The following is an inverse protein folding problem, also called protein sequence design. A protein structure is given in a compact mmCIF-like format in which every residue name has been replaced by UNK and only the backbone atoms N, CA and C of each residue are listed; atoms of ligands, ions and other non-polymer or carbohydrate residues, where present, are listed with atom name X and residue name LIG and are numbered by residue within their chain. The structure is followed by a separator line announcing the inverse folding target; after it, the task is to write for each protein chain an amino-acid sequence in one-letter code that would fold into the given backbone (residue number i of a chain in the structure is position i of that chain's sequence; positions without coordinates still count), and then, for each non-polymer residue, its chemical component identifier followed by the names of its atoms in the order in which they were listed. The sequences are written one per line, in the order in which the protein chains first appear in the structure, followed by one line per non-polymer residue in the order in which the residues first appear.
data_IF_035729831317
#
_entry.id   IF_035729831317
#
_cell.length_a   1.000
_cell.length_b   1.000
_cell.length_c   1.000
_cell.angle_alpha   90.00
_cell.angle_beta   90.00
_cell.angle_gamma   90.00
#
_symmetry.space_group_name_H-M   'P 1'
#
loop_
_entity.id
_entity.type
_entity.pdbx_description
1 polymer ?
#
# COMPACT_ATOMS: atom_id res chain seq x y z
N UNK A 1 19.44 -6.32 28.43
CA UNK A 1 18.96 -5.27 29.15
C UNK A 1 19.57 -4.05 28.12
N UNK A 2 18.50 -2.88 27.55
CA UNK A 2 17.41 -3.01 27.14
C UNK A 2 17.23 -2.78 25.68
N UNK A 3 16.52 -3.84 25.40
CA UNK A 3 15.64 -3.65 24.14
C UNK A 3 13.95 -3.17 24.88
N UNK A 4 14.37 -1.46 24.59
CA UNK A 4 13.16 -0.85 24.92
C UNK A 4 12.39 -1.30 23.29
N UNK A 5 10.69 -1.83 23.73
CA UNK A 5 10.08 -2.49 22.49
C UNK A 5 9.94 -1.75 21.59
N UNK A 6 9.66 -2.11 20.23
CA UNK A 6 9.45 -1.13 19.17
C UNK A 6 7.98 -0.35 19.02
N UNK A 7 8.11 0.72 18.72
CA UNK A 7 7.05 1.91 18.42
C UNK A 7 5.60 1.11 18.57
N UNK A 8 5.40 0.15 17.36
CA UNK A 8 4.50 -0.93 17.08
C UNK A 8 4.49 -1.90 18.18
N UNK A 9 4.64 -2.33 18.60
CA UNK A 9 4.08 -3.00 19.57
C UNK A 9 3.53 -3.18 20.83
N UNK A 10 3.16 -1.59 21.21
CA UNK A 10 2.42 -1.48 21.67
C UNK A 10 0.87 -1.24 21.08
N UNK A 11 0.95 -1.39 20.43
CA UNK A 11 -0.55 -0.91 19.21
C UNK A 11 -0.72 -1.76 19.11
N UNK A 12 0.53 -3.28 18.67
CA UNK A 12 -0.25 -4.78 18.29
C UNK A 12 -0.50 -5.54 19.50
N UNK A 13 -0.09 -5.08 20.65
CA UNK A 13 -0.95 -5.44 22.01
C UNK A 13 -1.93 -5.39 22.35
N UNK A 14 -2.36 -3.94 22.29
CA UNK A 14 -3.76 -4.04 22.01
C UNK A 14 -4.93 -4.29 21.72
N UNK A 15 -5.67 -5.32 21.40
CA UNK A 15 -6.94 -6.24 20.82
C UNK A 15 -8.04 -5.43 19.90
N UNK A 16 -7.62 -4.17 20.21
CA UNK A 16 -8.81 -2.90 19.87
C UNK A 16 -8.08 -1.98 19.17
N UNK A 17 -7.08 -2.38 18.95
CA UNK A 17 -6.11 -1.07 18.19
C UNK A 17 -5.81 -2.02 16.68
N UNK A 18 -6.40 -0.88 16.01
CA UNK A 18 -5.42 -1.51 14.46
C UNK A 18 -4.67 -0.19 13.89
N UNK A 19 -3.62 -0.25 13.48
CA UNK A 19 -2.77 0.45 13.43
C UNK A 19 -2.34 1.49 12.44
N UNK A 20 -2.77 0.41 11.36
CA UNK A 20 -2.14 0.72 9.63
C UNK A 20 -3.59 1.07 9.01
N UNK A 21 -4.71 0.78 9.11
CA UNK A 21 -5.72 1.18 8.51
C UNK A 21 -6.40 -0.38 7.71
N UNK A 22 -7.12 0.30 6.32
CA UNK A 22 -7.16 -0.83 4.90
C UNK A 22 -5.80 -0.82 4.12
N UNK A 23 -5.84 -1.67 3.38
CA UNK A 23 -5.31 -1.86 2.14
C UNK A 23 -4.28 -0.85 1.81
N UNK A 24 -3.00 -0.54 1.47
CA UNK A 24 -2.62 0.39 0.96
C UNK A 24 -2.89 0.55 -0.45
N UNK A 25 -3.87 1.75 -1.32
CA UNK A 25 -3.81 1.74 -2.84
C UNK A 25 -3.03 1.13 -3.59
N UNK A 26 -2.13 1.30 -3.68
CA UNK A 26 -0.75 0.63 -4.77
C UNK A 26 -0.82 -1.15 -4.53
N UNK A 27 -1.84 -1.53 -3.46
CA UNK A 27 -1.81 -2.94 -3.45
C UNK A 27 -2.88 -3.64 -4.03
N UNK A 28 -3.75 -2.46 -3.48
CA UNK A 28 -4.88 -2.60 -4.15
C UNK A 28 -5.10 -2.43 -6.33
N UNK A 29 -4.51 -1.64 -6.68
CA UNK A 29 -4.25 -1.42 -7.36
C UNK A 29 -3.34 -2.61 -8.07
N UNK A 30 -2.14 -3.02 -7.69
CA UNK A 30 -1.47 -3.70 -8.26
C UNK A 30 -2.76 -5.53 -8.25
N UNK A 31 -3.44 -5.38 -7.29
CA UNK A 31 -4.11 -7.26 -7.23
C UNK A 31 -5.67 -6.74 -8.57
N UNK A 32 -5.36 -5.72 -9.17
CA UNK A 32 -6.76 -5.83 -9.91
C UNK A 32 -5.61 -5.97 -11.72
N UNK A 33 -4.35 -6.21 -11.38
CA UNK A 33 -3.26 -6.51 -12.53
C UNK A 33 -3.39 -8.21 -12.24
N UNK A 34 -3.37 -8.79 -10.97
CA UNK A 34 -3.34 -10.37 -10.67
C UNK A 34 -3.83 -11.25 -11.33
N UNK A 35 -3.31 -12.42 -11.32
CA UNK A 35 -4.09 -13.67 -11.85
C UNK A 35 -4.86 -14.25 -10.86
N UNK A 36 -6.19 -14.87 -11.12
CA UNK A 36 -6.95 -15.35 -9.63
C UNK A 36 -6.00 -16.53 -9.30
N UNK A 37 -6.24 -16.58 -8.06
CA UNK A 37 -5.47 -17.41 -6.92
C UNK A 37 -4.37 -17.14 -7.11
N UNK A 38 -3.36 -16.03 -7.27
CA UNK A 38 -2.20 -15.46 -7.21
C UNK A 38 -1.14 -15.78 -5.88
N UNK A 39 -0.11 -16.14 -6.11
CA UNK A 39 0.79 -16.33 -4.73
C UNK A 39 1.51 -14.94 -4.47
N UNK A 40 1.81 -14.78 -3.46
CA UNK A 40 1.94 -13.43 -2.82
C UNK A 40 2.94 -13.70 -1.28
N UNK A 41 4.05 -12.85 -1.24
CA UNK A 41 4.53 -13.11 0.12
C UNK A 41 4.43 -11.46 0.78
N UNK A 42 4.10 -11.31 2.02
CA UNK A 42 4.36 -10.17 2.65
C UNK A 42 5.17 -10.42 3.73
N UNK A 43 6.12 -9.17 3.36
CA UNK A 43 7.61 -9.28 4.75
C UNK A 43 6.93 -8.11 5.24
N UNK A 44 7.35 -8.37 6.81
CA UNK A 44 6.92 -7.27 7.98
C UNK A 44 5.58 -6.80 7.66
N UNK A 45 4.58 -8.11 7.55
CA UNK A 45 3.31 -7.55 6.85
C UNK A 45 2.44 -7.11 8.32
N UNK A 46 2.79 -6.86 9.79
CA UNK A 46 2.27 -6.00 10.37
C UNK A 46 1.07 -6.81 11.05
N UNK A 47 -0.04 -6.54 11.38
CA UNK A 47 -1.49 -6.86 11.78
C UNK A 47 -1.96 -7.41 10.49
N UNK A 48 -1.27 -7.27 9.83
CA UNK A 48 -1.94 -8.03 7.89
C UNK A 48 -2.55 -6.66 7.24
N UNK A 49 -2.83 -5.84 7.50
CA UNK A 49 -3.56 -4.86 6.35
C UNK A 49 -3.68 -4.90 4.78
N UNK A 50 -2.72 -5.44 4.48
CA UNK A 50 -2.61 -6.10 3.23
C UNK A 50 -2.81 -7.63 2.73
N UNK A 51 -1.68 -8.43 3.56
CA UNK A 51 -2.45 -9.57 4.00
C UNK A 51 -3.78 -10.09 4.06
N UNK A 52 -4.34 -9.78 4.99
CA UNK A 52 -5.89 -10.21 4.76
C UNK A 52 -6.50 -9.83 3.56
N UNK A 53 -6.30 -7.99 3.44
CA UNK A 53 -6.98 -7.82 2.15
C UNK A 53 -6.90 -9.00 0.69
N UNK A 54 -5.62 -8.99 0.10
CA UNK A 54 -5.25 -10.29 -0.57
C UNK A 54 -5.91 -11.46 -0.50
N UNK A 55 -5.94 -12.09 0.79
CA UNK A 55 -6.41 -13.63 0.81
C UNK A 55 -8.25 -13.45 1.10
N UNK A 56 -8.71 -12.08 1.29
CA UNK A 56 -10.28 -12.02 0.90
C UNK A 56 -10.60 -11.97 -0.36
N UNK A 57 -9.40 -11.38 -1.09
CA UNK A 57 -9.70 -12.02 -2.96
C UNK A 57 -8.83 -13.38 -3.44
N UNK A 58 -9.03 -14.26 -2.45
CA UNK A 58 -8.82 -15.30 -2.60
C UNK A 58 -7.24 -15.80 -3.31
N UNK A 59 -6.15 -14.84 -3.16
CA UNK A 59 -4.96 -14.88 -2.96
C UNK A 59 -4.36 -15.98 -2.05
N UNK A 60 -3.18 -16.98 -2.47
CA UNK A 60 -2.34 -17.73 -1.22
C UNK A 60 -1.53 -16.87 -0.98
N UNK A 61 -1.73 -16.60 0.63
CA UNK A 61 -0.94 -15.23 1.44
C UNK A 61 0.44 -16.09 2.05
N UNK A 62 1.59 -15.43 2.30
CA UNK A 62 2.97 -16.08 2.85
C UNK A 62 3.22 -14.94 3.45
N UNK A 63 2.93 -14.50 4.87
CA UNK A 63 2.98 -13.00 5.59
C UNK A 63 4.10 -13.77 6.80
N UNK A 64 5.44 -13.04 6.74
CA UNK A 64 6.40 -12.71 7.38
C UNK A 64 6.59 -11.78 8.71
N UNK A 65 6.13 -12.04 9.70
CA UNK A 65 6.38 -10.75 10.56
C UNK A 65 7.08 -11.69 11.95
N UNK A 66 7.63 -10.42 12.58
CA UNK A 66 8.48 -10.58 13.96
C UNK A 66 7.33 -10.34 15.46
N UNK A 67 6.90 -9.55 14.92
CA UNK A 67 5.94 -9.39 16.57
C UNK A 67 4.75 -10.40 16.49
N UNK A 68 5.03 -11.56 17.82
CA UNK A 68 4.29 -12.02 18.14
C UNK A 68 3.06 -11.96 18.61
N UNK A 69 2.91 -10.68 18.84
CA UNK A 69 1.57 -9.79 19.09
C UNK A 69 0.43 -9.51 17.49
N UNK A 70 1.30 -9.08 16.82
CA UNK A 70 0.53 -8.88 15.65
C UNK A 70 0.45 -10.08 14.87
N UNK A 71 1.08 -11.29 15.02
CA UNK A 71 1.19 -12.40 14.21
C UNK A 71 0.42 -12.82 15.21
N UNK A 72 -0.48 -13.36 16.23
CA UNK A 72 -1.42 -13.75 17.24
C UNK A 72 -2.98 -12.63 16.52
N UNK A 73 -2.61 -11.68 16.21
CA UNK A 73 -3.75 -10.93 15.42
C UNK A 73 -3.94 -11.49 14.14
N UNK A 74 -3.05 -11.23 13.41
CA UNK A 74 -3.05 -12.14 11.82
C UNK A 74 -3.66 -13.58 12.11
N UNK A 75 -3.32 -14.37 12.78
CA UNK A 75 -3.70 -16.16 12.92
C UNK A 75 -5.33 -16.01 13.12
N UNK A 76 -5.54 -14.89 14.52
CA UNK A 76 -6.90 -15.14 15.26
C UNK A 76 -7.95 -14.30 13.72
N UNK A 77 -7.62 -13.69 13.14
CA UNK A 77 -8.21 -13.43 12.16
C UNK A 77 -8.55 -14.26 10.70
N UNK A 78 -7.50 -14.93 10.26
CA UNK A 78 -7.12 -15.55 9.45
C UNK A 78 -8.24 -16.71 9.26
N UNK A 79 -8.12 -17.34 11.00
CA UNK A 79 -8.80 -18.31 11.26
C UNK A 79 -10.27 -18.31 11.11
N UNK A 80 -10.66 -17.05 11.95
CA UNK A 80 -12.00 -17.05 11.57
C UNK A 80 -12.87 -16.69 10.69
N UNK A 81 -12.01 -16.13 9.35
CA UNK A 81 -12.84 -15.77 7.97
C UNK A 81 -11.96 -16.84 7.35
N UNK A 82 -11.54 -18.01 7.96
CA UNK A 82 -10.81 -19.40 6.96
C UNK A 82 -10.16 -18.70 5.67
N UNK A 83 -9.47 -18.03 6.34
CA UNK A 83 -8.66 -17.45 4.98
C UNK A 83 -7.36 -18.43 4.47
N UNK A 84 -7.00 -18.05 3.43
CA UNK A 84 -5.43 -18.79 2.93
C UNK A 84 -4.33 -18.40 2.92
N UNK A 85 -4.14 -17.68 4.45
CA UNK A 85 -2.63 -17.19 5.40
C UNK A 85 -2.04 -18.03 6.27
N UNK A 86 -0.25 -18.28 5.40
CA UNK A 86 0.56 -18.88 5.96
C UNK A 86 1.13 -17.96 6.82
N UNK A 87 1.18 -17.55 8.15
CA UNK A 87 2.18 -16.72 8.71
C UNK A 87 3.09 -17.19 9.77
N UNK A 88 3.91 -16.80 9.33
CA UNK A 88 5.44 -17.50 9.65
C UNK A 88 6.05 -16.25 10.87
N UNK A 89 5.95 -16.79 11.91
CA UNK A 89 6.91 -15.15 13.04
C UNK A 89 8.15 -15.81 12.50
N UNK A 90 9.01 -14.62 12.80
CA UNK A 90 10.10 -15.03 12.33
C UNK A 90 11.02 -13.31 11.48
N UNK A 91 12.08 -12.90 11.85
CA UNK A 91 12.95 -12.04 11.51
C UNK A 91 13.37 -12.10 9.80
N UNK A 92 13.52 -10.63 9.55
CA UNK A 92 13.75 -10.37 7.54
C UNK A 92 15.25 -11.48 7.54
N UNK A 93 16.44 -11.30 8.00
CA UNK A 93 17.42 -11.69 8.58
C UNK A 93 17.42 -13.41 8.27
N UNK A 94 16.28 -13.77 8.73
CA UNK A 94 16.35 -15.50 8.43
C UNK A 94 15.66 -16.19 7.93
N UNK A 95 14.95 -15.27 6.92
CA UNK A 95 13.87 -15.57 6.37
C UNK A 95 14.24 -15.92 4.90
N UNK A 96 13.86 -17.07 4.01
CA UNK A 96 14.26 -17.89 3.07
C UNK A 96 13.27 -17.98 1.98
N UNK A 97 13.34 -17.39 0.83
CA UNK A 97 11.60 -17.28 -0.17
C UNK A 97 12.07 -18.76 -0.53
N UNK A 98 10.53 -19.91 -0.70
CA UNK A 98 10.63 -20.95 -1.11
C UNK A 98 9.75 -21.21 -2.21
N UNK A 99 8.53 -20.43 -2.68
CA UNK A 99 8.15 -20.43 -3.59
C UNK A 99 8.32 -19.56 -4.73
N UNK A 100 7.38 -19.77 -5.71
CA UNK A 100 7.58 -18.39 -6.96
C UNK A 100 6.19 -17.73 -6.63
N UNK A 101 6.47 -16.22 -7.02
CA UNK A 101 5.54 -15.60 -6.45
C UNK A 101 5.18 -14.60 -7.55
N UNK A 102 4.07 -14.35 -7.26
CA UNK A 102 3.16 -13.19 -8.82
C UNK A 102 3.33 -11.81 -7.84
N UNK A 103 3.33 -11.55 -6.57
CA UNK A 103 3.16 -9.94 -6.05
C UNK A 103 4.47 -10.44 -4.41
N UNK A 104 5.16 -10.10 -4.89
CA UNK A 104 6.03 -9.99 -3.46
C UNK A 104 5.77 -8.58 -2.93
N UNK A 105 5.37 -8.03 -1.19
CA UNK A 105 5.61 -6.57 -0.72
C UNK A 105 5.71 -6.47 0.39
N UNK A 106 6.59 -5.22 0.57
CA UNK A 106 6.88 -5.05 1.59
C UNK A 106 7.19 -3.53 2.72
N UNK A 107 6.02 -3.55 2.97
CA UNK A 107 5.86 -2.35 3.48
C UNK A 107 6.30 -1.57 4.89
N UNK A 108 7.11 -0.67 4.70
CA UNK A 108 7.47 0.03 5.92
C UNK A 108 8.48 -1.25 6.76
N UNK A 109 9.19 -2.44 6.34
CA UNK A 109 10.08 -3.23 7.08
C UNK A 109 10.84 -3.47 6.37
N UNK A 110 11.67 -3.45 5.15
CA UNK A 110 13.02 -3.12 4.84
C UNK A 110 14.01 -2.62 5.74
N UNK A 111 13.55 -1.08 5.48
CA UNK A 111 14.30 -0.45 5.94
C UNK A 111 15.16 -0.49 7.94
N UNK A 112 14.01 -1.38 8.25
CA UNK A 112 14.98 -2.31 9.82
C UNK A 112 16.24 -2.87 9.66
N UNK A 113 16.27 -3.36 8.16
CA UNK A 113 17.31 -4.37 8.50
C UNK A 113 18.66 -3.69 7.04
N UNK A 114 19.96 -3.66 7.55
CA UNK A 114 21.27 -3.23 6.62
C UNK A 114 20.83 -3.53 4.76
N UNK A 115 21.49 -3.18 4.50
CA UNK A 115 21.66 -2.95 3.00
C UNK A 115 22.30 -4.81 2.92
N UNK A 116 22.84 -5.44 3.50
CA UNK A 116 23.63 -6.71 3.42
C UNK A 116 22.71 -7.46 3.88
N UNK A 117 21.60 -7.26 4.35
CA UNK A 117 19.95 -8.41 4.47
C UNK A 117 19.71 -8.30 2.93
N UNK A 118 18.84 -6.92 2.97
CA UNK A 118 17.39 -6.89 2.27
C UNK A 118 17.96 -6.67 0.37
N UNK A 119 19.07 -6.56 0.04
CA UNK A 119 19.64 -6.58 -1.39
C UNK A 119 19.79 -8.03 -1.35
N UNK A 120 20.22 -8.92 -1.04
CA UNK A 120 20.22 -10.35 -1.00
C UNK A 120 19.02 -11.16 -1.36
N UNK A 121 18.23 -10.66 -0.42
CA UNK A 121 16.54 -10.83 -0.19
C UNK A 121 15.68 -10.46 -1.62
N UNK A 122 15.98 -9.27 -1.92
CA UNK A 122 15.52 -8.47 -2.92
C UNK A 122 15.68 -9.39 -4.08
N UNK A 123 16.97 -9.49 -4.11
CA UNK A 123 17.66 -10.68 -5.93
C UNK A 123 16.74 -11.63 -5.88
N UNK A 124 16.83 -12.56 -4.67
CA UNK A 124 16.27 -13.91 -4.35
C UNK A 124 15.01 -13.56 -5.01
N UNK A 125 14.53 -13.19 -4.38
CA UNK A 125 12.72 -12.97 -4.89
C UNK A 125 13.19 -12.46 -6.38
N UNK A 126 13.74 -11.96 -6.98
CA UNK A 126 13.49 -10.97 -8.60
C UNK A 126 13.57 -12.59 -9.17
N UNK A 127 14.53 -13.27 -8.77
CA UNK A 127 14.62 -14.50 -9.21
C UNK A 127 13.53 -15.65 -9.53
N UNK A 128 12.53 -15.50 -8.36
CA UNK A 128 11.16 -16.56 -7.98
C UNK A 128 10.18 -15.40 -8.58
N UNK A 129 10.25 -14.54 -8.78
CA UNK A 129 9.27 -14.15 -9.29
C UNK A 129 8.59 -14.43 -10.58
N UNK A 130 7.08 -14.67 -10.88
CA UNK A 130 6.31 -14.88 -12.33
C UNK A 130 6.70 -13.98 -13.44
N UNK A 131 6.74 -14.55 -14.36
CA UNK A 131 6.86 -13.29 -15.46
C UNK A 131 5.81 -12.33 -15.87
N UNK A 132 5.79 -11.06 -15.36
CA UNK A 132 4.68 -9.80 -15.07
C UNK A 132 4.15 -10.13 -13.77
N UNK A 133 5.14 -11.11 -12.64
CA UNK A 133 4.90 -10.46 -11.52
C UNK A 133 5.60 -9.69 -11.18
N UNK A 134 5.42 -8.86 -9.75
CA UNK A 134 4.85 -7.72 -9.15
C UNK A 134 6.00 -7.31 -7.85
N UNK A 135 6.85 -6.43 -7.52
CA UNK A 135 7.00 -5.95 -6.04
C UNK A 135 6.70 -4.70 -5.78
N UNK A 136 6.24 -5.14 -4.56
CA UNK A 136 5.59 -3.35 -3.86
C UNK A 136 6.43 -3.28 -2.96
N UNK A 137 6.89 -2.16 -2.60
CA UNK A 137 7.61 -1.63 -2.00
C UNK A 137 7.65 -0.41 -1.05
N UNK A 138 7.23 -0.08 0.13
CA UNK A 138 7.28 1.08 1.25
C UNK A 138 8.37 1.28 1.73
N UNK A 139 9.57 2.57 1.79
CA UNK A 139 10.45 2.78 2.78
C UNK A 139 10.68 4.00 2.98
N UNK A 140 11.01 4.01 4.43
CA UNK A 140 11.30 5.36 5.01
C UNK A 140 12.66 5.93 4.24
N UNK A 141 12.86 7.13 4.25
CA UNK A 141 14.48 7.04 3.83
C UNK A 141 14.97 9.00 3.73
N UNK A 142 15.85 9.31 5.02
CA UNK A 142 16.05 10.06 5.16
C UNK A 142 16.29 11.17 4.50
N UNK A 143 16.04 12.63 4.69
CA UNK A 143 16.26 13.16 4.81
C UNK A 143 17.12 14.66 4.87
N UNK A 144 17.52 15.96 4.62
CA UNK A 144 18.35 16.78 5.69
C UNK A 144 16.77 17.49 6.09
N UNK A 145 15.29 18.18 5.68
CA UNK A 145 14.17 18.28 6.08
C UNK A 145 13.68 17.65 7.01
N UNK A 146 13.65 16.00 6.34
CA UNK A 146 12.63 15.08 7.13
C UNK A 146 13.54 13.98 7.57
N UNK A 147 14.39 14.18 8.67
CA UNK A 147 15.43 12.80 8.82
C UNK A 147 14.51 12.19 9.46
N UNK A 148 15.24 10.93 9.62
CA UNK A 148 14.17 9.19 9.95
C UNK A 148 14.65 9.76 11.53
N UNK A 149 13.22 9.32 12.54
CA UNK A 149 12.83 9.92 13.90
C UNK A 149 13.62 8.27 14.33
N UNK A 150 14.30 8.78 15.37
CA UNK A 150 14.92 7.79 16.29
C UNK A 150 14.29 6.51 16.35
N UNK A 151 13.25 6.73 17.31
CA UNK A 151 11.76 5.76 17.18
C UNK A 151 11.87 4.50 16.36
N UNK A 152 12.16 5.07 15.10
CA UNK A 152 12.21 3.79 14.00
C UNK A 152 12.89 3.05 14.02
N UNK A 153 14.16 3.41 14.44
CA UNK A 153 15.13 2.37 14.02
C UNK A 153 15.42 2.23 12.97
N UNK A 154 15.90 2.77 12.59
CA UNK A 154 15.80 2.71 11.05
C UNK A 154 17.16 1.89 11.08
N UNK A 155 17.74 1.37 9.58
CA UNK A 155 18.98 0.81 9.38
C UNK A 155 19.89 1.70 8.88
N UNK A 156 19.30 2.68 8.34
CA UNK A 156 20.45 3.63 7.81
C UNK A 156 20.43 3.14 6.34
N UNK A 157 19.55 2.05 5.90
CA UNK A 157 19.62 1.11 4.62
C UNK A 157 18.94 1.44 3.44
N UNK A 158 18.56 2.56 2.72
CA UNK A 158 17.53 2.62 1.99
C UNK A 158 18.53 4.34 1.25
N UNK A 159 18.68 4.25 0.17
CA UNK A 159 19.16 5.62 -0.05
C UNK A 159 18.43 6.05 -1.90
N UNK A 160 17.92 7.06 -1.43
CA UNK A 160 16.82 6.92 -3.07
C UNK A 160 17.38 6.68 -4.36
N UNK A 161 17.11 5.59 -5.53
CA UNK A 161 17.39 5.76 -6.59
C UNK A 161 18.14 4.28 -6.16
N UNK A 162 18.07 3.39 -5.15
CA UNK A 162 18.56 1.98 -4.71
C UNK A 162 17.76 1.00 -5.37
N UNK A 163 16.46 1.28 -5.35
CA UNK A 163 15.26 0.26 -5.92
C UNK A 163 15.68 0.43 -7.40
N UNK A 164 15.63 2.11 -8.04
CA UNK A 164 15.31 2.02 -9.42
C UNK A 164 16.96 1.45 -10.36
N UNK A 165 18.34 1.32 -9.43
CA UNK A 165 19.41 0.18 -9.80
C UNK A 165 19.19 -0.91 -9.79
N UNK A 166 18.42 -1.18 -8.77
CA UNK A 166 18.24 -2.52 -8.26
C UNK A 166 17.02 -3.34 -10.01
N UNK A 167 16.30 -2.17 -9.93
CA UNK A 167 14.57 -3.00 -10.93
C UNK A 167 15.14 -2.37 -12.33
N UNK A 168 16.46 -2.16 -12.86
CA UNK A 168 16.65 -1.52 -13.91
C UNK A 168 16.36 -1.93 -15.38
N UNK A 169 16.45 -3.58 -14.97
CA UNK A 169 16.26 -4.91 -16.32
C UNK A 169 14.28 -4.87 -15.92
N UNK A 170 13.48 -4.42 -14.89
CA UNK A 170 12.13 -4.63 -14.70
C UNK A 170 11.56 -3.32 -15.13
N UNK A 171 10.24 -3.23 -15.46
CA UNK A 171 9.31 -2.11 -15.84
C UNK A 171 8.77 -1.38 -14.30
N UNK A 172 9.73 -0.27 -14.06
CA UNK A 172 9.14 0.52 -13.37
C UNK A 172 8.11 1.40 -13.21
N UNK A 173 7.02 1.10 -12.64
CA UNK A 173 5.76 1.41 -12.45
C UNK A 173 5.48 2.89 -11.62
N UNK A 174 5.84 2.48 -10.64
CA UNK A 174 5.92 4.00 -9.68
C UNK A 174 7.28 4.24 -8.66
N UNK A 175 7.25 5.50 -8.63
CA UNK A 175 8.50 5.15 -7.65
C UNK A 175 7.96 7.00 -7.10
N UNK A 176 7.06 7.24 -6.18
CA UNK A 176 6.55 8.70 -5.67
C UNK A 176 7.65 8.55 -4.43
N UNK A 177 7.91 9.82 -4.46
CA UNK A 177 8.59 10.44 -3.00
C UNK A 177 8.07 11.56 -2.59
N UNK A 178 8.12 11.42 -1.23
CA UNK A 178 7.38 12.26 -0.30
C UNK A 178 7.05 12.39 1.08
N UNK A 179 7.06 13.07 1.52
CA UNK A 179 6.94 13.44 3.33
C UNK A 179 5.66 13.38 3.58
N UNK A 180 5.12 12.37 4.38
CA UNK A 180 4.14 11.84 5.27
C UNK A 180 3.88 12.33 6.19
N UNK A 181 2.67 13.18 6.78
CA UNK A 181 2.19 13.40 8.08
C UNK A 181 1.47 12.31 8.54
N UNK A 182 1.22 11.84 9.64
CA UNK A 182 0.69 10.57 9.82
C UNK A 182 0.26 10.65 11.54
N UNK A 183 -0.33 9.69 11.68
CA UNK A 183 -0.92 9.46 12.99
C UNK A 183 -1.18 8.31 13.42
N UNK A 184 -1.01 7.56 14.36
CA UNK A 184 -0.81 6.41 14.24
C UNK A 184 -1.92 5.91 15.94
N UNK A 185 -2.96 5.20 16.39
CA UNK A 185 -3.77 5.17 17.74
C UNK A 185 -2.21 4.74 18.83
N UNK A 186 -2.48 5.96 19.71
CA UNK A 186 -0.80 6.17 20.83
C UNK A 186 -0.18 7.16 20.30
N UNK A 187 0.35 7.20 19.36
CA UNK A 187 1.93 7.97 19.03
C UNK A 187 0.64 9.39 18.30
N UNK A 188 1.51 10.22 18.52
CA UNK A 188 1.73 11.66 18.32
C UNK A 188 1.85 11.75 16.52
N UNK A 189 0.97 12.61 16.09
CA UNK A 189 1.30 13.49 14.94
C UNK A 189 3.19 13.29 14.30
N UNK A 190 3.44 12.57 13.31
CA UNK A 190 4.99 12.71 12.69
C UNK A 190 5.03 12.84 11.56
N UNK A 191 6.12 13.21 11.18
CA UNK A 191 6.56 12.95 9.32
C UNK A 191 7.34 12.22 8.89
N UNK A 192 7.52 10.96 8.12
CA UNK A 192 8.20 10.54 7.31
C UNK A 192 8.54 11.01 6.27
N UNK A 193 9.79 10.53 5.20
CA UNK A 193 9.93 11.17 4.10
C UNK A 193 10.02 9.48 3.87
N UNK A 194 9.42 9.18 2.12
CA UNK A 194 8.45 8.15 1.89
C UNK A 194 9.41 7.81 0.54
N UNK A 195 9.83 6.42 0.15
CA UNK A 195 9.39 5.97 -1.49
C UNK A 195 8.65 5.04 -1.06
N UNK A 196 7.74 4.91 -1.90
CA UNK A 196 6.48 4.13 -3.01
C UNK A 196 7.29 3.54 -3.75
N UNK A 197 7.54 2.48 -4.11
CA UNK A 197 8.14 1.80 -5.02
C UNK A 197 6.84 0.23 -5.58
N UNK A 198 7.04 0.54 -7.12
CA UNK A 198 6.17 -0.24 -7.83
C UNK A 198 6.87 -0.82 -8.91
N UNK A 199 7.51 -1.75 -9.14
CA UNK A 199 8.13 -3.02 -10.26
C UNK A 199 7.35 -4.28 -10.87
N UNK A 200 7.04 -4.31 -12.41
CA UNK A 200 6.68 -5.44 -12.99
C UNK A 200 8.06 -6.15 -13.64
N UNK A 201 7.96 -7.53 -13.25
CA UNK A 201 9.16 -8.32 -13.91
C UNK A 201 8.46 -8.47 -15.92
N UNK A 202 9.21 -7.98 -16.81
CA UNK A 202 9.16 -7.77 -17.80
C UNK A 202 7.90 -8.51 -18.88
N UNK A 203 7.04 -7.79 -19.20
CA UNK A 203 5.99 -8.65 -20.06
C UNK A 203 6.23 -7.57 -21.66
N UNK A 204 6.97 -7.59 -22.52
CA UNK A 204 7.04 -6.88 -23.18
C UNK A 204 6.08 -5.86 -24.19
N UNK A 205 5.35 -7.19 -23.70
CA UNK A 205 3.19 -6.88 -24.89
C UNK A 205 2.77 -6.44 -24.05
N UNK A 206 2.99 -6.19 -23.11
CA UNK A 206 1.01 -5.99 -22.11
C UNK A 206 1.73 -5.03 -21.29
N UNK A 207 1.26 -3.21 -22.25
CA UNK A 207 1.02 -2.07 -21.34
C UNK A 207 0.07 -2.37 -20.35
N UNK A 208 0.31 -1.47 -19.18
CA UNK A 208 -0.64 -0.95 -18.31
C UNK A 208 -1.17 0.42 -18.20
N UNK A 209 -2.25 0.63 -17.86
CA UNK A 209 -2.58 2.00 -17.69
C UNK A 209 -2.17 2.97 -16.55
N UNK A 210 -1.67 3.97 -16.77
CA UNK A 210 -1.51 4.69 -15.68
C UNK A 210 -2.31 6.22 -15.59
N UNK A 211 -2.13 6.92 -14.55
CA UNK A 211 -2.71 8.34 -14.16
C UNK A 211 -1.35 9.20 -13.67
N UNK A 212 -1.11 9.79 -14.04
CA UNK A 212 -0.47 10.62 -13.47
C UNK A 212 -0.78 12.14 -12.98
N UNK A 213 -0.57 12.63 -11.48
CA UNK A 213 -1.30 13.65 -11.01
C UNK A 213 -0.25 14.71 -11.65
N UNK A 214 -0.91 15.70 -12.06
CA UNK A 214 -0.14 17.15 -12.25
C UNK A 214 0.12 17.80 -11.07
N UNK A 215 1.34 18.01 -10.43
CA UNK A 215 1.50 19.38 -9.19
C UNK A 215 1.54 20.68 -9.84
N UNK A 216 1.59 20.87 -11.17
CA UNK A 216 2.46 22.04 -11.66
C UNK A 216 1.16 23.31 -11.67
N UNK A 217 -0.22 22.63 -11.80
CA UNK A 217 -1.12 23.06 -12.24
C UNK A 217 -2.20 23.79 -10.62
N UNK A 218 -2.05 24.91 -10.74
CA UNK A 218 -3.13 25.51 -9.86
C UNK A 218 -2.50 25.71 -8.55
N UNK A 219 -3.79 26.33 -7.50
CA UNK A 219 -3.49 27.10 -6.62
C UNK A 219 -2.85 26.04 -5.18
N UNK A 220 -1.74 26.24 -4.94
CA UNK A 220 -0.63 25.27 -3.95
C UNK A 220 -1.20 26.06 -2.81
N UNK A 221 -1.36 25.10 -1.29
CA UNK A 221 -1.54 25.96 -0.15
C UNK A 221 -0.42 26.32 0.17
N UNK A 222 -0.10 27.01 1.13
CA UNK A 222 0.93 27.98 1.89
C UNK A 222 1.15 26.76 3.11
N UNK A 223 2.61 26.84 3.58
CA UNK A 223 3.24 25.43 4.09
C UNK A 223 2.36 25.60 5.28
N UNK A 224 2.19 27.02 5.83
CA UNK A 224 1.49 27.15 7.56
C UNK A 224 0.48 26.83 7.11
N UNK A 225 -0.73 27.13 6.29
CA UNK A 225 -1.99 26.67 6.20
C UNK A 225 -2.21 25.33 5.98
N UNK A 226 -1.36 24.55 5.08
CA UNK A 226 -0.82 23.07 5.16
C UNK A 226 -0.99 22.57 6.44
N UNK A 227 -0.11 22.48 6.95
CA UNK A 227 0.55 22.62 8.49
C UNK A 227 -0.49 22.61 9.89
N UNK A 228 -1.44 23.85 9.50
CA UNK A 228 -2.32 23.93 10.65
C UNK A 228 -3.72 22.96 10.50
N UNK A 229 -3.70 22.10 9.54
CA UNK A 229 -5.06 21.41 9.19
C UNK A 229 -4.93 19.81 10.27
N UNK A 230 -5.89 19.63 11.23
CA UNK A 230 -5.61 18.67 11.92
C UNK A 230 -5.86 17.48 11.15
N UNK A 231 -4.75 16.74 11.64
CA UNK A 231 -5.64 14.76 11.09
C UNK A 231 -6.65 14.50 12.21
N UNK A 232 -7.46 13.60 11.77
CA UNK A 232 -8.26 13.01 12.34
C UNK A 232 -9.74 13.87 12.02
N UNK A 233 -9.86 14.77 11.27
CA UNK A 233 -11.37 16.01 11.05
C UNK A 233 -12.12 15.01 9.54
N UNK A 234 -13.16 14.81 10.28
CA UNK A 234 -13.90 14.88 9.18
C UNK A 234 -13.51 16.06 7.73
N UNK A 235 -14.08 15.19 6.45
CA UNK A 235 -13.44 16.26 5.02
C UNK A 235 -14.67 16.90 5.10
N UNK A 236 -15.82 17.40 5.47
CA UNK A 236 -16.73 18.19 5.96
C UNK A 236 -15.96 19.48 6.65
N UNK A 237 -15.04 19.34 7.90
CA UNK A 237 -14.59 19.99 8.22
C UNK A 237 -13.21 20.79 7.98
N UNK A 238 -12.73 20.81 6.98
CA UNK A 238 -11.49 20.91 6.21
C UNK A 238 -12.14 21.94 5.86
N UNK A 239 -11.81 22.95 6.43
CA UNK A 239 -12.14 24.70 6.20
C UNK A 239 -10.74 25.46 5.24
N UNK A 240 -10.77 25.90 3.87
CA UNK A 240 -9.92 25.93 3.29
C UNK A 240 -10.58 27.04 1.97
N UNK A 241 -11.07 28.27 2.29
CA UNK A 241 -11.23 29.50 1.87
C UNK A 241 -10.45 29.76 1.18
N UNK A 242 -11.05 30.15 -0.23
CA UNK A 242 -11.04 30.43 -1.53
C UNK A 242 -9.59 29.57 -2.49
N UNK A 243 -9.57 28.29 -1.84
CA UNK A 243 -8.49 27.23 -2.16
C UNK A 243 -9.46 26.04 -2.38
N UNK A 244 -9.17 25.73 -3.49
CA UNK A 244 -9.89 24.12 -4.47
C UNK A 244 -8.90 23.26 -4.67
N UNK A 245 -9.01 22.38 -4.30
CA UNK A 245 -7.56 20.90 -5.15
C UNK A 245 -8.36 21.00 -6.43
N UNK A 246 -6.86 21.05 -6.82
CA UNK A 246 -6.61 20.93 -8.36
C UNK A 246 -6.69 19.38 -8.94
N UNK A 247 -6.52 18.34 -8.13
CA UNK A 247 -6.90 16.91 -8.66
C UNK A 247 -7.88 16.11 -7.56
N UNK A 248 -8.77 15.86 -7.36
CA UNK A 248 -9.09 15.17 -6.47
C UNK A 248 -9.33 13.60 -7.14
N UNK A 249 -8.57 12.40 -6.55
CA UNK A 249 -8.71 11.16 -6.94
C UNK A 249 -9.51 10.70 -6.39
N UNK A 250 -10.78 9.54 -5.66
CA UNK A 250 -11.22 8.84 -5.40
C UNK A 250 -11.28 7.14 -6.02
N UNK A 251 -10.73 6.91 -4.67
CA UNK A 251 -10.60 5.33 -5.21
C UNK A 251 -11.98 4.31 -4.38
N UNK A 252 -12.63 3.77 -4.95
CA UNK A 252 -13.67 2.95 -3.99
C UNK A 252 -13.27 0.92 -4.23
N UNK A 253 -12.47 1.10 -2.94
CA UNK A 253 -12.24 -0.44 -2.60
C UNK A 253 -13.50 -1.30 -2.69
N UNK A 254 -13.92 -2.49 -3.23
CA UNK A 254 -14.98 -2.96 -3.56
C UNK A 254 -15.02 -4.44 -2.33
N UNK A 255 -15.61 -5.23 -1.81
CA UNK A 255 -15.53 -6.39 -1.46
C UNK A 255 -14.83 -6.65 0.04
N UNK A 256 -14.60 -7.62 0.63
CA UNK A 256 -14.04 -7.54 1.97
C UNK A 256 -13.24 -6.82 2.52
N UNK A 257 -13.16 -6.08 3.49
CA UNK A 257 -11.87 -5.00 3.92
C UNK A 257 -11.80 -5.07 5.39
N UNK A 258 -10.89 -5.31 6.53
CA UNK A 258 -10.67 -4.50 7.72
C UNK A 258 -10.86 -3.32 8.06
N UNK A 259 -11.22 -2.69 8.36
CA UNK A 259 -10.87 -0.85 8.77
C UNK A 259 -10.66 -1.02 10.35
N UNK A 260 -10.94 -2.40 11.11
CA UNK A 260 -10.59 -2.49 12.20
C UNK A 260 -10.72 -3.41 12.71
N UNK A 261 -10.01 -4.16 14.13
CA UNK A 261 -9.47 -5.41 14.32
C UNK A 261 -10.99 -6.28 14.57
N UNK A 262 -12.48 -5.84 14.75
CA UNK A 262 -13.47 -6.30 14.50
C UNK A 262 -14.46 -5.63 13.84
N UNK A 263 -13.79 -5.10 12.43
CA UNK A 263 -15.13 -4.73 11.67
C UNK A 263 -14.75 -4.81 10.23
N UNK A 264 -15.29 -5.39 9.37
CA UNK A 264 -15.45 -5.78 8.03
C UNK A 264 -16.62 -4.74 7.69
N UNK A 265 -15.75 -4.07 6.28
CA UNK A 265 -16.84 -3.51 5.50
C UNK A 265 -16.95 -4.09 4.20
N UNK A 266 -17.69 -3.16 3.70
CA UNK A 266 -17.93 -4.06 1.69
C UNK A 266 -17.00 -2.87 0.94
N UNK A 267 -17.01 -1.82 1.31
CA UNK A 267 -16.06 -1.01 0.54
C UNK A 267 -15.22 -0.18 1.35
N UNK A 268 -14.05 0.21 0.38
CA UNK A 268 -13.32 1.22 1.35
C UNK A 268 -12.90 1.98 0.32
N UNK A 269 -13.24 3.45 1.00
CA UNK A 269 -13.03 4.55 -0.09
C UNK A 269 -12.01 5.21 0.60
N UNK A 270 -11.27 5.46 -0.40
CA UNK A 270 -9.87 6.81 -0.11
C UNK A 270 -10.11 7.64 -1.08
N UNK A 271 -9.83 8.93 -0.56
CA UNK A 271 -9.75 10.16 -1.68
C UNK A 271 -8.59 10.98 -1.37
N UNK A 272 -7.88 11.36 -2.60
CA UNK A 272 -6.46 12.02 -2.62
C UNK A 272 -7.29 13.76 -2.99
N UNK A 273 -7.31 15.11 -2.48
CA UNK A 273 -7.44 16.22 -2.68
C UNK A 273 -5.71 16.44 -2.86
N UNK A 274 -5.80 17.19 -3.95
CA UNK A 274 -4.03 17.46 -4.47
C UNK A 274 -3.92 19.18 -4.33
N UNK A 275 -3.24 20.02 -4.42
CA UNK A 275 -3.12 21.57 -3.82
C UNK A 275 -1.56 21.90 -4.66
N UNK A 276 -1.14 21.51 -5.51
CA UNK A 276 -0.08 21.65 -6.09
C UNK A 276 0.89 20.15 -5.68
N UNK A 277 1.58 20.70 -5.30
CA UNK A 277 2.99 19.37 -4.08
C UNK A 277 1.75 18.68 -3.08
N UNK A 278 1.24 19.73 -2.49
CA UNK A 278 0.63 19.33 -1.32
C UNK A 278 -0.95 18.66 -1.16
N UNK A 279 -0.86 17.43 -0.08
CA UNK A 279 -2.05 16.89 -0.70
C UNK A 279 -2.42 16.34 0.29
N UNK A 280 -4.13 15.93 0.70
CA UNK A 280 -4.46 15.27 1.70
C UNK A 280 -5.80 13.93 1.47
N UNK A 281 -5.27 13.48 2.16
CA UNK A 281 -5.91 12.01 2.39
C UNK A 281 -6.93 11.64 3.28
N UNK A 282 -8.03 11.17 2.76
CA UNK A 282 -9.46 10.97 3.48
C UNK A 282 -9.53 9.40 3.38
N UNK A 283 -9.89 9.00 4.74
CA UNK A 283 -9.80 7.71 4.27
C UNK A 283 -11.55 7.65 5.03
N UNK A 284 -12.56 6.98 4.55
CA UNK A 284 -13.77 6.82 4.86
C UNK A 284 -14.28 8.49 5.32
N UNK A 285 -13.63 9.00 4.91
CA UNK A 285 -14.21 10.60 4.88
C UNK A 285 -13.41 11.61 5.93
N UNK A 286 -12.42 10.44 6.25
CA UNK A 286 -11.73 11.28 7.70
C UNK A 286 -10.07 11.32 7.23
N UNK A 287 -9.88 12.82 7.44
CA UNK A 287 -8.01 13.22 7.12
C UNK A 287 -7.09 12.20 7.76
N UNK A 288 -6.75 11.35 7.26
CA UNK A 288 -6.02 10.36 7.51
C UNK A 288 -4.22 10.43 6.93
N UNK A 289 -4.00 11.00 6.43
CA UNK A 289 -3.05 11.52 6.03
C UNK A 289 -3.05 13.20 5.06
N UNK A 290 -1.74 13.49 5.38
CA UNK A 290 -1.20 14.70 4.67
C UNK A 290 -0.23 14.46 3.96
N UNK A 291 0.43 14.94 3.23
CA UNK A 291 1.41 14.65 1.99
C UNK A 291 2.13 15.70 1.69
N UNK A 292 3.33 16.21 1.47
CA UNK A 292 4.17 17.22 0.59
C UNK A 292 4.88 15.95 -0.53
N UNK A 293 4.20 16.61 -1.77
CA UNK A 293 5.21 15.61 -2.86
C UNK A 293 6.86 16.10 -2.85
N UNK A 294 7.58 14.89 -3.56
CA UNK A 294 8.99 16.28 -4.04
C UNK A 294 8.89 15.33 -5.66
N UNK A 295 8.25 14.43 -5.99
CA UNK A 295 8.02 13.84 -7.17
C UNK A 295 6.53 13.53 -7.62
N UNK A 296 5.88 13.78 -8.61
CA UNK A 296 4.09 13.45 -9.58
C UNK A 296 3.79 12.15 -9.22
N UNK A 297 3.00 11.58 -8.56
CA UNK A 297 2.79 10.49 -8.52
C UNK A 297 1.98 10.13 -9.42
N UNK A 298 2.21 8.66 -9.50
CA UNK A 298 1.38 7.61 -10.59
C UNK A 298 0.39 6.80 -9.81
N UNK A 299 -0.74 6.40 -10.17
CA UNK A 299 -1.42 5.38 -10.14
C UNK A 299 -1.69 4.57 -11.73
N UNK A 300 -1.66 3.30 -11.16
CA UNK A 300 -1.76 2.05 -12.00
C UNK A 300 -3.35 2.51 -11.66
N UNK A 301 -4.10 2.19 -13.21
CA UNK A 301 -5.30 2.06 -13.16
C UNK A 301 -6.16 0.70 -13.20
N UNK A 302 -7.33 0.07 -12.80
CA UNK A 302 -7.89 -0.63 -13.27
C UNK A 302 -8.13 -0.80 -15.08
N UNK A 303 -7.76 -1.79 -15.95
CA UNK A 303 -7.90 -2.85 -17.01
C UNK A 303 -9.21 -2.69 -16.72
N UNK A 304 -10.20 -1.77 -17.48
CA UNK A 304 -11.93 -2.36 -17.26
C UNK A 304 -11.85 -3.07 -18.43
N UNK A 305 -11.76 -4.47 -18.08
CA UNK A 305 -12.07 -5.49 -18.96
C UNK A 305 -12.99 -5.27 -20.12
N UNK A 306 -12.62 -5.07 -20.84
CA UNK A 306 -13.85 -4.86 -22.19
C UNK A 306 -14.76 -6.42 -22.34
N UNK A 307 -15.40 -6.64 -21.51
CA UNK A 307 -16.42 -7.56 -21.98
C UNK A 307 -17.10 -7.71 -23.29
N UNK A 308 -16.15 -8.18 -24.18
CA UNK A 308 -16.56 -8.46 -25.90
C UNK A 308 -18.21 -9.11 -25.48
N UNK A 309 -19.20 -8.21 -25.24
CA UNK A 309 -20.48 -8.67 -26.18
C UNK A 309 -20.53 -8.70 -27.47
N UNK A 310 -20.02 -9.70 -28.03
CA UNK A 310 -20.39 -9.83 -29.40
C UNK A 310 -21.37 -11.24 -29.69
N UNK A 311 -22.32 -11.12 -30.27
CA UNK A 311 -22.87 -12.28 -30.67
C UNK A 311 -23.84 -13.16 -30.09
N UNK A 312 -24.86 -12.86 -29.63
CA UNK A 312 -26.34 -13.67 -29.91
C UNK A 312 -27.40 -13.24 -30.46
N UNK A 313 -27.25 -12.48 -31.33
CA UNK A 313 -28.39 -12.40 -32.60
C UNK A 313 -29.01 -14.22 -32.73
N UNK A 314 -30.03 -14.33 -32.15
CA UNK A 314 -30.72 -15.29 -32.61
C UNK A 314 -32.36 -15.06 -32.80
N UNK A 315 -32.82 -15.00 -33.96
CA UNK A 315 -34.55 -14.62 -34.49
C UNK A 315 -35.26 -15.26 -33.64
N UNK A 316 -36.37 -14.14 -33.32
CA UNK A 316 -37.67 -14.65 -32.86
C UNK A 316 -38.42 -14.45 -34.19
N UNK A 317 -38.50 -14.92 -35.15
CA UNK A 317 -39.47 -14.85 -35.78
C UNK A 317 -40.88 -14.51 -35.63
N UNK A 318 -41.54 -13.89 -36.31
CA UNK A 318 -43.34 -13.68 -36.15
C UNK A 318 -43.45 -14.78 -37.06
N UNK A 319 -45.40 -14.76 -36.73
CA UNK A 319 -46.67 -15.65 -36.78
C UNK A 319 -46.73 -16.66 -35.66
N UNK A 320 -47.80 -17.35 -35.45
CA UNK A 320 -49.38 -17.09 -35.47
C UNK A 320 -50.20 -18.01 -34.52
N UNK A 321 -50.95 -16.98 -34.62
CA UNK A 321 -52.78 -17.86 -34.19
C UNK A 321 -53.24 -19.05 -33.16
N UNK A 322 -54.13 -18.33 -32.14
CA UNK A 322 -54.79 -19.44 -31.60
C UNK A 322 -55.72 -18.63 -30.19
#
# INVERSE_FOLDING_TARGET
MSSSERFWEQGYSDPNVWTMGGPSLEVYEVEQQLPRSATVLDIGCGEGRNALFLAFRGHSVTALELSSSAVRKLRSIADEFSLNIDVIEGRIEDFVPDKTYDLALAHSSLHFVTKDVWVPLVNELRQRTSKGGFHNFTSIIGTSRYPVPYECRHANSFDRGDLESLYADWQVLRSDFYAKWDSHPGISTHVHAVEKFVARKARPDEPLPFIKVDLSNGDELSFELFDSIPLRIHIADVKLPCIRPNTVNRIEISGLNMNSPTQLTRSYAVEEWFFGRYALQFTQGVLTGKYEYFTQPISLRAVQSMSNRRGAGAQLGSRNAG
#
